data_IF_438717425255
#
_entry.id   IF_438717425255
#
_cell.length_a   1.000
_cell.length_b   1.000
_cell.length_c   1.000
_cell.angle_alpha   90.00
_cell.angle_beta   90.00
_cell.angle_gamma   90.00
#
_symmetry.space_group_name_H-M   'P 1'
#
loop_
_entity.id
_entity.type
_entity.pdbx_description
1 polymer ?
#
# COMPACT_ATOMS: atom_id res chain seq x y z
N UNK A 1 -8.44 -8.47 2.68
CA UNK A 1 -8.13 -7.11 2.20
C UNK A 1 -6.55 -6.67 1.38
N UNK A 2 -6.43 -5.95 0.53
CA UNK A 2 -5.40 -5.75 -0.33
C UNK A 2 -4.11 -5.01 0.32
N UNK A 3 -4.34 -4.25 1.21
CA UNK A 3 -2.69 -4.19 2.25
C UNK A 3 -2.32 -5.60 2.87
N UNK A 4 -3.12 -6.10 3.08
CA UNK A 4 -2.36 -7.48 3.89
C UNK A 4 -2.20 -8.14 3.32
N UNK A 5 -2.29 -8.79 2.15
CA UNK A 5 -2.16 -9.52 1.10
C UNK A 5 -0.50 -8.49 0.38
N UNK A 6 -0.72 -7.24 0.21
CA UNK A 6 1.07 -7.21 -0.28
C UNK A 6 1.68 -6.56 1.07
N UNK A 7 0.87 -6.66 2.18
CA UNK A 7 2.65 -7.10 3.55
C UNK A 7 2.99 -7.82 3.29
N UNK A 8 2.49 -9.13 3.12
CA UNK A 8 2.87 -10.50 3.44
C UNK A 8 3.82 -10.77 2.19
N UNK A 9 3.05 -10.48 0.89
CA UNK A 9 3.93 -10.41 -0.33
C UNK A 9 5.80 -10.02 -0.07
N UNK A 10 5.33 -8.41 0.37
CA UNK A 10 6.74 -7.77 0.70
C UNK A 10 7.53 -8.80 1.93
N UNK A 11 6.84 -9.02 2.91
CA UNK A 11 7.59 -9.89 3.67
C UNK A 11 8.47 -11.11 3.42
N UNK A 12 7.73 -11.56 2.39
CA UNK A 12 8.61 -12.88 2.01
C UNK A 12 9.28 -12.31 1.16
N UNK A 13 9.60 -11.58 0.48
CA UNK A 13 10.43 -10.95 -0.98
C UNK A 13 11.76 -10.42 0.10
N UNK A 14 11.60 -9.71 1.40
CA UNK A 14 12.64 -9.37 1.75
C UNK A 14 13.56 -10.22 3.02
N UNK A 15 14.83 -9.92 2.52
CA UNK A 15 15.60 -11.09 3.13
C UNK A 15 16.36 -10.54 4.61
N UNK A 16 16.37 -9.42 4.92
CA UNK A 16 16.53 -8.05 6.12
C UNK A 16 15.24 -7.40 6.67
N UNK A 17 15.31 -6.99 7.80
CA UNK A 17 14.47 -5.90 8.65
C UNK A 17 12.89 -6.34 7.77
N UNK A 18 12.17 -7.31 8.06
CA UNK A 18 10.97 -8.13 7.00
C UNK A 18 9.64 -7.53 7.59
N UNK A 19 9.69 -7.15 9.05
CA UNK A 19 8.70 -6.76 9.17
C UNK A 19 8.77 -4.99 8.95
N UNK A 20 9.63 -4.41 9.56
CA UNK A 20 10.00 -2.70 9.19
C UNK A 20 9.82 -2.61 7.64
N UNK A 21 10.47 -3.28 7.01
CA UNK A 21 10.86 -3.18 5.53
C UNK A 21 9.08 -3.51 4.61
N UNK A 22 8.61 -4.56 5.10
CA UNK A 22 7.41 -4.94 4.50
C UNK A 22 6.37 -3.35 5.24
N UNK A 23 6.34 -3.25 6.29
CA UNK A 23 5.59 -2.25 7.00
C UNK A 23 5.77 -0.89 5.99
N UNK A 24 6.72 -0.18 5.93
CA UNK A 24 7.41 0.71 4.92
C UNK A 24 6.58 0.84 3.63
N UNK A 25 6.71 -0.38 3.02
CA UNK A 25 6.25 -0.74 1.70
C UNK A 25 4.85 -0.53 1.67
N UNK A 26 4.07 -0.79 2.63
CA UNK A 26 2.63 -1.02 2.43
C UNK A 26 1.84 0.55 3.01
N UNK A 27 2.88 1.18 4.06
CA UNK A 27 2.57 2.40 4.01
C UNK A 27 2.60 3.47 2.83
N UNK A 28 4.12 2.91 2.09
CA UNK A 28 4.11 4.12 1.27
C UNK A 28 3.27 4.17 0.02
N UNK A 29 2.49 2.70 -0.40
CA UNK A 29 1.46 2.04 -1.29
C UNK A 29 0.42 2.99 -0.98
N UNK A 30 0.11 3.14 0.30
CA UNK A 30 -1.70 4.09 0.62
C UNK A 30 -0.95 5.58 0.74
N UNK A 31 0.30 5.97 1.18
CA UNK A 31 0.49 7.19 1.28
C UNK A 31 0.56 8.06 -0.28
N UNK A 32 0.66 7.57 -1.18
CA UNK A 32 0.32 7.43 -3.04
C UNK A 32 -1.01 7.42 -2.93
N UNK A 33 -1.48 7.17 -2.51
CA UNK A 33 -3.12 6.74 -3.01
C UNK A 33 -3.67 8.33 -2.42
N UNK A 34 -3.33 8.40 -1.60
CA UNK A 34 -4.02 9.49 -0.83
C UNK A 34 -3.39 11.64 -0.95
N UNK A 35 -1.95 10.66 -1.75
CA UNK A 35 -1.81 12.03 -2.35
C UNK A 35 -2.30 12.15 -3.50
N UNK A 36 -2.42 11.03 -4.67
CA UNK A 36 -2.93 11.15 -5.67
C UNK A 36 -4.07 11.74 -5.38
N UNK A 37 -5.20 11.10 -4.78
CA UNK A 37 -6.53 11.88 -4.20
C UNK A 37 -6.79 13.21 -4.08
N UNK A 38 -5.69 13.67 -3.43
CA UNK A 38 -5.11 14.86 -2.91
C UNK A 38 -5.10 15.91 -4.35
N UNK A 39 -4.26 15.53 -4.89
CA UNK A 39 -3.48 16.43 -6.15
C UNK A 39 -4.81 16.56 -6.94
N UNK A 40 -5.33 14.88 -7.73
CA UNK A 40 -6.61 15.53 -8.59
C UNK A 40 -7.53 16.04 -7.60
N UNK A 41 -8.05 16.19 -6.76
CA UNK A 41 -9.35 16.38 -6.28
C UNK A 41 -10.54 15.60 -6.39
N UNK A 42 -9.97 14.22 -6.41
CA UNK A 42 -11.11 13.15 -6.97
C UNK A 42 -11.51 12.44 -5.63
N UNK A 43 -12.79 11.79 -5.84
CA UNK A 43 -12.91 10.82 -4.72
C UNK A 43 -12.24 9.57 -4.48
N UNK A 44 -11.87 9.14 -3.71
CA UNK A 44 -11.66 7.43 -3.59
C UNK A 44 -12.55 6.40 -4.04
N UNK A 45 -12.78 5.63 -5.40
CA UNK A 45 -12.92 4.61 -5.50
C UNK A 45 -12.73 3.45 -5.52
N UNK A 46 -13.43 2.20 -4.80
CA UNK A 46 -12.94 1.00 -4.30
C UNK A 46 -12.35 0.13 -5.85
N UNK A 47 -11.28 -0.22 -6.16
CA UNK A 47 -10.77 -1.33 -7.27
C UNK A 47 -12.17 -2.72 -7.30
N UNK A 48 -12.94 -2.66 -6.27
CA UNK A 48 -13.86 -3.98 -6.04
C UNK A 48 -15.20 -3.47 -6.42
N UNK A 49 -15.33 -1.76 -6.85
CA UNK A 49 -16.56 -1.02 -7.69
C UNK A 49 -16.22 -0.43 -8.90
N UNK A 50 -15.21 -1.02 -9.39
CA UNK A 50 -14.45 -0.60 -11.05
C UNK A 50 -15.27 -1.73 -11.88
#
# INVERSE_FOLDING_TARGET
>A
TEYSRYYHLKYKEVNRAQHKRALVLTARKFVRLVYSLLTENRMYISPEER
#
